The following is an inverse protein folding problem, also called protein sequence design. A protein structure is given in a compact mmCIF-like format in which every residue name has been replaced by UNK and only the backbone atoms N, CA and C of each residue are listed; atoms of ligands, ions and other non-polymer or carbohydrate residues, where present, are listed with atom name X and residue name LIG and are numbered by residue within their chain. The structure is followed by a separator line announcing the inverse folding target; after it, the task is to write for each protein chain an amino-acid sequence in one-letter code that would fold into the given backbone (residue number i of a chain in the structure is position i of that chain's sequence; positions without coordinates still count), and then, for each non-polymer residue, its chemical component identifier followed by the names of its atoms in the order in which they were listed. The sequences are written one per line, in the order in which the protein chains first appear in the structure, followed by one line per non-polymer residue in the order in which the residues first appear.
data_IF_685652024103
#
_entry.id   IF_685652024103
#
_cell.length_a   1.000
_cell.length_b   1.000
_cell.length_c   1.000
_cell.angle_alpha   90.00
_cell.angle_beta   90.00
_cell.angle_gamma   90.00
#
_symmetry.space_group_name_H-M   'P 1'
#
loop_
_entity.id
_entity.type
_entity.pdbx_description
1 polymer ?
#
# COMPACT_ATOMS: atom_id res chain seq x y z
N UNK A 1 15.47 2.68 0.18
CA UNK A 1 15.30 0.94 -0.06
C UNK A 1 14.32 0.71 -0.35
N UNK A 2 13.90 -0.44 -0.92
CA UNK A 2 12.84 -1.36 -1.71
C UNK A 2 12.57 -2.54 -0.57
N UNK A 3 11.49 -3.23 -0.73
CA UNK A 3 10.91 -4.65 -0.51
C UNK A 3 11.35 -5.21 -1.63
N UNK A 4 11.74 -6.71 -1.49
CA UNK A 4 11.72 -7.20 -2.48
C UNK A 4 10.81 -8.16 -3.11
N UNK A 5 10.54 -8.43 -4.15
CA UNK A 5 9.35 -8.18 -5.04
C UNK A 5 8.57 -9.68 -4.47
N UNK A 6 9.47 -10.76 -3.71
CA UNK A 6 8.60 -11.69 -3.13
C UNK A 6 7.67 -10.99 -1.49
N UNK A 7 8.45 -9.82 -0.88
CA UNK A 7 7.87 -9.57 0.05
C UNK A 7 6.56 -9.14 -0.34
N UNK A 8 6.59 -8.11 -1.27
CA UNK A 8 5.41 -7.31 -1.74
C UNK A 8 4.50 -8.13 -2.26
N UNK A 9 4.65 -9.59 -3.14
CA UNK A 9 3.91 -10.20 -3.60
C UNK A 9 3.28 -10.89 -2.27
N UNK A 10 3.89 -11.11 -1.37
CA UNK A 10 3.69 -11.89 -0.08
C UNK A 10 2.36 -10.38 0.57
N UNK A 11 3.02 -9.09 0.45
CA UNK A 11 2.15 -8.48 1.40
C UNK A 11 0.85 -8.26 0.46
N UNK A 12 1.07 -8.48 -0.94
CA UNK A 12 -0.37 -8.20 -1.82
C UNK A 12 -1.29 -9.45 -1.73
N UNK A 13 -0.77 -10.63 -1.65
CA UNK A 13 -1.80 -11.44 -0.95
C UNK A 13 -2.64 -11.30 0.05
N UNK A 14 -2.06 -11.04 0.96
CA UNK A 14 -2.66 -10.68 2.34
C UNK A 14 -3.46 -8.73 2.12
N UNK A 15 -3.25 -8.47 1.12
CA UNK A 15 -4.27 -7.12 0.92
C UNK A 15 -5.47 -7.64 0.87
N UNK A 16 -5.13 -8.70 -0.28
CA UNK A 16 -6.36 -8.96 -1.10
C UNK A 16 -7.15 -8.08 -2.26
N UNK A 17 -6.25 -7.59 -2.59
CA UNK A 17 -6.39 -6.26 -3.72
C UNK A 17 -7.13 -5.25 -3.33
N UNK A 18 -6.61 -4.92 -1.96
CA UNK A 18 -7.82 -3.94 -0.99
C UNK A 18 -6.46 -2.79 -0.46
N UNK A 19 -6.59 -1.46 -0.12
CA UNK A 19 -5.64 -0.80 0.57
C UNK A 19 -5.73 -1.00 2.22
N UNK A 20 -4.51 -1.27 2.84
CA UNK A 20 -3.98 -1.94 4.03
C UNK A 20 -3.84 -0.50 4.74
N UNK A 21 -4.27 0.79 4.28
CA UNK A 21 -4.31 1.99 5.14
C UNK A 21 -5.74 2.18 6.34
N UNK A 22 -4.86 2.16 7.64
CA UNK A 22 -5.36 2.02 8.75
C UNK A 22 -5.60 3.16 9.33
N UNK A 23 -5.00 4.60 8.49
CA UNK A 23 -4.84 5.78 9.23
C UNK A 23 -5.72 6.26 9.06
N UNK A 24 -6.60 7.39 10.16
CA UNK A 24 -7.34 8.14 10.00
C UNK A 24 -7.05 9.51 10.05
N UNK A 25 -6.40 9.59 9.96
CA UNK A 25 -5.63 11.23 9.47
C UNK A 25 -6.12 11.89 8.61
N UNK A 26 -6.30 11.23 7.59
CA UNK A 26 -6.81 11.80 5.89
C UNK A 26 -7.55 11.16 5.32
N UNK A 27 -8.58 11.31 3.92
CA UNK A 27 -9.70 10.91 2.91
C UNK A 27 -10.58 10.13 3.62
N UNK A 28 -10.24 9.45 4.69
CA UNK A 28 -10.96 7.95 4.66
C UNK A 28 -11.16 7.94 6.65
N UNK A 29 -12.20 7.29 6.92
CA UNK A 29 -12.66 7.17 8.10
C UNK A 29 -12.54 5.27 8.62
N UNK A 30 -11.55 4.81 8.99
CA UNK A 30 -11.72 3.68 9.10
C UNK A 30 -10.65 2.51 7.89
N UNK A 31 -10.79 1.80 7.27
CA UNK A 31 -10.21 0.70 6.50
C UNK A 31 -10.59 1.58 4.78
N UNK A 32 -9.73 2.19 4.21
CA UNK A 32 -9.28 2.84 2.87
C UNK A 32 -10.41 2.05 1.99
N UNK A 33 -11.67 2.13 1.23
CA UNK A 33 -12.46 1.38 0.36
C UNK A 33 -11.99 1.27 -0.87
N UNK A 34 -10.41 1.96 -0.76
CA UNK A 34 -9.84 1.96 -2.44
C UNK A 34 -9.70 0.46 -2.73
N UNK A 35 -9.97 -0.12 -4.04
CA UNK A 35 -9.43 -1.50 -4.53
C UNK A 35 -8.11 -1.42 -5.36
N UNK A 36 -7.72 -1.98 -5.33
CA UNK A 36 -6.24 -2.25 -5.91
C UNK A 36 -5.83 -3.45 -7.36
N UNK A 37 -5.13 -2.84 -7.96
CA UNK A 37 -4.65 -4.00 -9.19
C UNK A 37 -4.07 -4.24 -9.33
N UNK A 38 -3.22 -5.61 -8.93
CA UNK A 38 -1.71 -5.72 -8.97
C UNK A 38 -0.69 -5.38 -9.88
N UNK A 39 -0.96 -4.94 -11.05
CA UNK A 39 -0.80 -4.73 -12.45
C UNK A 39 -0.45 -3.36 -12.71
N UNK A 40 -1.13 -2.50 -11.90
CA UNK A 40 -1.40 -1.07 -11.53
C UNK A 40 -0.31 -0.90 -10.52
N UNK A 41 0.57 -1.12 -10.46
CA UNK A 41 1.63 -0.79 -9.26
C UNK A 41 2.30 -0.45 -9.83
N UNK A 42 2.52 1.14 -8.59
CA UNK A 42 3.38 2.57 -9.27
C UNK A 42 2.74 3.08 -10.47
N UNK A 43 1.57 3.04 -10.81
CA UNK A 43 0.57 3.89 -11.74
C UNK A 43 -0.06 5.04 -11.45
N UNK A 44 0.78 6.11 -10.86
CA UNK A 44 -0.07 7.34 -10.85
C UNK A 44 -1.44 8.12 -10.82
N UNK A 45 -1.39 7.53 -12.50
CA UNK A 45 -2.52 7.69 -13.09
C UNK A 45 -3.69 7.24 -12.98
N UNK A 46 -4.07 6.04 -12.34
CA UNK A 46 -5.10 5.04 -12.40
C UNK A 46 -5.57 4.90 -10.97
N UNK A 47 -6.77 5.00 -10.73
CA UNK A 47 -7.46 5.32 -9.29
C UNK A 47 -7.30 3.82 -8.48
N UNK A 48 -6.72 2.52 -9.38
CA UNK A 48 -6.59 1.51 -9.13
C UNK A 48 -4.78 0.92 -8.32
N UNK A 49 -4.31 2.14 -8.63
CA UNK A 49 -2.81 2.15 -8.86
C UNK A 49 -2.40 2.25 -7.19
N UNK A 50 -1.36 1.63 -6.63
CA UNK A 50 -1.10 1.16 -5.85
C UNK A 50 0.74 1.11 -5.25
N UNK A 51 1.20 1.68 -4.39
CA UNK A 51 2.50 1.51 -3.97
C UNK A 51 2.71 0.55 -2.48
N UNK A 52 4.44 -0.11 -2.56
CA UNK A 52 4.27 -0.49 -1.50
C UNK A 52 4.81 0.67 -0.39
N UNK A 53 4.64 0.51 0.95
CA UNK A 53 4.81 1.56 2.13
C UNK A 53 5.39 0.54 3.26
N UNK A 54 6.61 1.07 3.86
CA UNK A 54 7.69 0.74 5.12
C UNK A 54 6.55 1.27 6.34
N UNK A 55 6.47 0.19 7.03
CA UNK A 55 5.35 1.11 8.35
C UNK A 55 6.45 1.47 9.25
N UNK A 56 7.74 1.35 9.38
CA UNK A 56 8.73 1.81 10.74
C UNK A 56 9.80 2.26 9.32
N UNK A 57 9.59 2.12 8.12
CA UNK A 57 11.41 2.94 7.52
C UNK A 57 12.37 1.85 7.25
N UNK A 58 12.20 1.03 8.65
CA UNK A 58 13.38 0.21 8.58
C UNK A 58 13.24 -0.96 7.45
N UNK A 59 12.35 -1.33 6.43
CA UNK A 59 12.13 -2.36 5.62
C UNK A 59 12.82 -3.82 6.22
N UNK A 60 12.25 -4.03 7.16
CA UNK A 60 11.75 -4.93 8.65
C UNK A 60 12.26 -6.83 7.87
N UNK A 61 10.86 -6.61 6.92
CA UNK A 61 10.35 -7.38 6.01
C UNK A 61 8.87 -7.49 5.92
N UNK A 62 8.13 -8.98 5.77
CA UNK A 62 6.93 -8.58 5.16
C UNK A 62 5.67 -7.82 6.19
N UNK A 63 5.83 -7.78 7.88
CA UNK A 63 4.92 -7.40 8.84
C UNK A 63 5.51 -5.99 8.71
N UNK A 64 6.40 -5.52 7.96
CA UNK A 64 6.77 -4.12 8.21
C UNK A 64 6.33 -3.22 6.60
N UNK A 65 5.98 -4.31 5.73
CA UNK A 65 5.28 -4.21 4.44
C UNK A 65 3.87 -3.47 4.48
N UNK A 66 3.27 -2.16 3.96
CA UNK A 66 1.94 -2.53 3.42
C UNK A 66 1.36 -1.56 2.87
N UNK A 67 0.22 -2.55 1.99
CA UNK A 67 0.19 -2.27 0.65
C UNK A 67 -0.93 -1.00 0.31
N UNK A 68 -0.35 0.45 0.36
CA UNK A 68 -1.07 1.50 -0.09
C UNK A 68 -2.09 1.89 -1.22
N UNK A 69 -3.16 2.45 -1.07
CA UNK A 69 -3.61 3.23 -2.41
C UNK A 69 -2.81 4.55 -2.96
N UNK A 70 -2.43 4.99 -4.24
CA UNK A 70 -1.51 6.32 -4.19
C UNK A 70 -2.55 7.73 -3.48
N UNK A 71 -3.68 7.51 -3.24
CA UNK A 71 -4.14 8.82 -2.52
C UNK A 71 -3.35 8.33 -0.88
N UNK A 72 -3.62 7.11 -0.15
CA UNK A 72 -2.71 6.94 1.17
C UNK A 72 -1.22 7.39 1.19
N UNK A 73 -0.83 6.78 0.27
CA UNK A 73 0.62 6.62 -0.14
C UNK A 73 1.20 8.42 -0.15
N UNK A 74 0.47 9.32 -0.63
CA UNK A 74 0.89 10.54 -1.27
C UNK A 74 0.29 11.55 0.52
N UNK A 75 -0.81 10.44 1.13
CA UNK A 75 -1.16 11.61 2.03
C UNK A 75 -0.44 11.18 3.53
N UNK A 76 0.55 10.34 3.25
CA UNK A 76 1.80 10.32 4.47
C UNK A 76 3.20 10.96 4.23
N UNK A 77 2.92 11.77 3.14
CA UNK A 77 4.83 12.58 2.98
C UNK A 77 3.98 13.99 3.15
#
# INVERSE_FOLDING_TARGET
MAFTKDIVERAWALSKGQCQCERSFHDHDGRCPNELVWEDRGNHDKPTGWQDHSKSSAYRGLSDCEILCLKCFDSIW
#
